data_IF_282142961732
#
_entry.id   IF_282142961732
#
_cell.length_a   1.000
_cell.length_b   1.000
_cell.length_c   1.000
_cell.angle_alpha   90.00
_cell.angle_beta   90.00
_cell.angle_gamma   90.00
#
_symmetry.space_group_name_H-M   'P 1'
#
loop_
_entity.id
_entity.type
_entity.pdbx_description
1 polymer ?
#
# COMPACT_ATOMS: atom_id res chain seq x y z
N UNK A 1 -5.86 45.83 -7.08
CA UNK A 1 -5.38 45.49 -5.86
C UNK A 1 -6.08 44.44 -5.57
N UNK A 2 -7.39 44.64 -4.92
CA UNK A 2 -8.24 43.36 -4.31
C UNK A 2 -8.00 41.47 -4.76
N UNK A 3 -8.48 42.14 -6.50
CA UNK A 3 -8.41 40.86 -7.20
C UNK A 3 -7.25 40.12 -7.33
N UNK A 4 -5.82 40.70 -7.15
CA UNK A 4 -4.58 40.44 -7.21
C UNK A 4 -4.37 39.68 -6.31
N UNK A 5 -4.56 40.32 -4.46
CA UNK A 5 -4.44 39.17 -3.76
C UNK A 5 -5.89 37.99 -3.50
N UNK A 6 -6.62 38.13 -4.17
CA UNK A 6 -7.84 36.82 -4.10
C UNK A 6 -6.76 35.82 -5.15
N UNK A 7 -6.02 35.94 -6.31
CA UNK A 7 -5.75 35.20 -6.88
C UNK A 7 -4.34 34.71 -6.32
N UNK A 8 -3.73 35.50 -5.85
CA UNK A 8 -2.50 34.86 -4.88
C UNK A 8 -2.63 33.88 -3.61
N UNK A 9 -3.68 34.35 -2.81
CA UNK A 9 -4.33 33.16 -2.14
C UNK A 9 -4.53 32.02 -2.36
N UNK A 10 -5.55 31.96 -3.47
CA UNK A 10 -6.14 31.04 -3.93
C UNK A 10 -4.80 30.03 -4.78
N UNK A 11 -3.88 30.72 -5.36
CA UNK A 11 -2.60 29.85 -5.96
C UNK A 11 -1.29 29.13 -4.85
N UNK A 12 -1.45 29.92 -3.60
CA UNK A 12 -1.02 29.39 -2.73
C UNK A 12 -1.59 28.10 -1.83
N UNK A 13 -2.78 28.56 -1.84
CA UNK A 13 -3.60 27.11 -1.39
C UNK A 13 -3.96 25.51 -2.07
N UNK A 14 -3.67 26.00 -3.53
CA UNK A 14 -3.71 24.89 -4.66
C UNK A 14 -2.23 24.04 -4.06
N UNK A 15 -1.80 25.09 -3.80
CA UNK A 15 -0.08 23.76 -3.61
C UNK A 15 -0.29 22.64 -2.26
N UNK A 16 -0.97 23.19 -1.55
CA UNK A 16 -1.08 22.31 -0.06
C UNK A 16 -1.85 21.29 -0.35
N UNK A 17 -2.65 20.64 -1.39
CA UNK A 17 -3.57 19.55 -1.61
C UNK A 17 -2.62 18.47 -2.72
N UNK A 18 -1.68 18.75 -3.24
CA UNK A 18 -0.71 18.34 -3.68
C UNK A 18 -0.36 16.98 -2.95
N UNK A 19 -0.28 16.71 -1.74
CA UNK A 19 0.63 15.76 -0.52
C UNK A 19 -0.09 14.90 -0.20
N UNK A 20 -0.82 14.46 -0.95
CA UNK A 20 -1.53 13.10 -0.51
C UNK A 20 -1.28 11.67 -1.46
N UNK A 21 -0.07 11.74 -1.21
CA UNK A 21 0.96 10.30 -1.48
C UNK A 21 1.18 9.26 -0.13
N UNK A 22 -0.11 8.45 -0.43
CA UNK A 22 0.02 6.97 0.34
C UNK A 22 0.83 6.11 0.10
N UNK A 23 2.56 6.53 0.96
CA UNK A 23 3.71 5.73 1.04
C UNK A 23 3.31 4.22 1.52
N UNK A 24 2.90 3.79 0.55
CA UNK A 24 3.12 1.93 0.97
C UNK A 24 4.47 1.74 0.76
N UNK A 25 5.17 1.51 2.26
CA UNK A 25 6.03 1.34 2.67
C UNK A 25 6.11 -0.20 2.70
N UNK A 26 5.61 -1.35 1.64
CA UNK A 26 6.49 -2.60 1.17
C UNK A 26 7.83 -2.55 1.61
N UNK A 27 7.85 -3.19 2.93
CA UNK A 27 9.04 -3.52 2.99
C UNK A 27 9.34 -4.95 2.38
N UNK A 28 9.98 -4.61 1.35
CA UNK A 28 10.12 -6.02 0.59
C UNK A 28 11.37 -6.09 0.88
N UNK A 29 11.88 -6.18 2.18
CA UNK A 29 13.28 -6.80 2.33
C UNK A 29 13.98 -7.95 1.24
N UNK A 30 14.42 -7.26 -0.06
CA UNK A 30 15.42 -8.04 -0.79
C UNK A 30 16.34 -9.31 -0.35
N UNK A 31 15.72 -9.72 0.48
CA UNK A 31 16.28 -11.47 1.25
C UNK A 31 15.59 -12.24 0.88
N UNK A 32 16.01 -13.08 0.05
CA UNK A 32 15.73 -14.63 -0.47
C UNK A 32 14.30 -14.72 -0.08
N UNK A 33 13.81 -14.67 -1.55
CA UNK A 33 11.91 -14.52 -1.62
C UNK A 33 11.51 -16.13 -0.80
N UNK A 34 11.11 -15.15 0.72
CA UNK A 34 10.55 -16.41 1.54
C UNK A 34 9.14 -17.21 0.93
N UNK A 35 8.90 -17.71 0.51
CA UNK A 35 7.31 -18.74 0.45
C UNK A 35 6.68 -17.41 0.80
N UNK A 36 5.51 -17.87 0.11
CA UNK A 36 4.18 -16.63 0.51
C UNK A 36 3.83 -17.36 1.45
N UNK A 37 3.52 -16.48 3.26
CA UNK A 37 2.61 -16.79 4.16
C UNK A 37 1.35 -17.30 4.11
N UNK A 38 1.15 -18.35 4.62
CA UNK A 38 -0.18 -19.20 4.09
C UNK A 38 -1.88 -18.46 4.56
N UNK A 39 -1.73 -17.38 5.08
CA UNK A 39 -2.63 -16.46 5.31
C UNK A 39 -2.82 -15.94 4.22
N UNK A 40 -1.62 -15.61 3.23
CA UNK A 40 -1.64 -14.56 2.30
C UNK A 40 -2.25 -15.25 1.10
N UNK A 41 -1.66 -16.82 1.08
CA UNK A 41 -1.68 -17.70 0.49
C UNK A 41 -3.34 -17.97 0.02
N UNK A 42 -3.80 -18.15 1.20
CA UNK A 42 -5.46 -18.71 1.31
C UNK A 42 -5.87 -17.39 0.82
N UNK A 43 -5.83 -16.19 1.12
CA UNK A 43 -6.47 -14.88 0.24
C UNK A 43 -5.97 -15.40 -1.08
N UNK A 44 -4.84 -15.12 -1.76
CA UNK A 44 -4.80 -15.42 -2.83
C UNK A 44 -5.39 -16.34 -3.87
N UNK A 45 -5.62 -17.57 -3.01
CA UNK A 45 -6.11 -18.71 -3.97
C UNK A 45 -8.03 -18.82 -3.63
N UNK A 46 -8.32 -17.77 -2.65
CA UNK A 46 -9.67 -18.04 -2.52
C UNK A 46 -10.20 -19.07 -1.66
N UNK A 47 -9.32 -20.01 -0.96
CA UNK A 47 -9.83 -20.99 -0.22
C UNK A 47 -10.07 -20.56 1.36
N UNK A 48 -11.17 -21.30 1.90
CA UNK A 48 -11.81 -21.25 3.05
C UNK A 48 -10.59 -21.93 4.22
N UNK A 49 -9.89 -22.07 3.96
CA UNK A 49 -8.47 -22.88 4.56
C UNK A 49 -7.00 -22.80 4.62
N UNK A 50 -6.20 -22.47 5.01
CA UNK A 50 -4.68 -21.94 5.04
C UNK A 50 -4.46 -23.30 5.01
N UNK A 51 -4.66 -24.46 5.90
CA UNK A 51 -3.87 -25.69 5.85
C UNK A 51 -3.35 -26.09 4.90
N UNK A 52 -3.75 -26.01 3.74
CA UNK A 52 -3.35 -26.59 2.90
C UNK A 52 -1.28 -25.86 2.05
N UNK A 53 -1.54 -24.90 2.59
CA UNK A 53 -0.13 -24.21 2.75
C UNK A 53 0.74 -23.72 3.90
N UNK A 54 0.15 -24.13 5.25
CA UNK A 54 0.85 -24.72 6.01
C UNK A 54 2.47 -25.49 6.11
N UNK A 55 3.92 -25.06 6.53
CA UNK A 55 4.59 -26.19 6.33
C UNK A 55 4.21 -27.51 6.98
N UNK A 56 4.69 -28.93 5.95
CA UNK A 56 4.36 -29.77 6.81
C UNK A 56 2.98 -30.69 6.59
N UNK A 57 2.25 -30.03 5.94
CA UNK A 57 1.17 -30.56 5.58
C UNK A 57 0.95 -31.15 3.66
N UNK A 58 1.91 -31.28 3.05
CA UNK A 58 1.90 -31.99 2.05
C UNK A 58 3.31 -32.68 2.31
N UNK A 59 2.81 -33.72 3.39
CA UNK A 59 3.95 -34.74 3.28
C UNK A 59 3.18 -36.25 3.19
#
# INVERSE_FOLDING_TARGET
>A
MKSIKIYLALMAFSLTIVSCEVRSSTHVKASKSKPMPPGQAKKVFGTKSAKPFAPGQNK
#
